data_IF_152202487349
#
_entry.id   IF_152202487349
#
_cell.length_a   1.000
_cell.length_b   1.000
_cell.length_c   1.000
_cell.angle_alpha   90.00
_cell.angle_beta   90.00
_cell.angle_gamma   90.00
#
_symmetry.space_group_name_H-M   'P 1'
#
loop_
_entity.id
_entity.type
_entity.pdbx_description
1 polymer ?
#
# COMPACT_ATOMS: atom_id res chain seq x y z
N UNK A 1 10.78 -4.78 1.63
CA UNK A 1 9.74 -3.42 0.93
C UNK A 1 8.22 -3.98 1.07
N UNK A 2 7.59 -3.09 0.74
CA UNK A 2 5.87 -3.49 1.18
C UNK A 2 5.11 -4.04 0.11
N UNK A 3 4.02 -5.16 -0.12
CA UNK A 3 3.34 -4.86 -0.47
C UNK A 3 2.01 -3.95 0.24
N UNK A 4 1.02 -3.24 -0.74
CA UNK A 4 0.06 -2.43 -0.48
C UNK A 4 -0.80 -2.23 -1.31
N UNK A 5 -2.15 -2.92 -0.79
CA UNK A 5 -3.04 -3.66 -1.31
C UNK A 5 -4.29 -2.34 -0.81
N UNK A 6 -5.33 -2.53 -1.86
CA UNK A 6 -6.57 -1.42 -1.12
C UNK A 6 -7.47 -1.51 -2.44
N UNK A 7 -8.71 -0.97 -2.28
CA UNK A 7 -10.37 -1.10 -2.49
C UNK A 7 -10.32 0.23 -3.33
N UNK A 8 -10.42 0.47 -4.33
CA UNK A 8 -11.01 1.53 -5.26
C UNK A 8 -12.18 1.48 -5.95
N UNK A 9 -13.43 1.92 -5.28
CA UNK A 9 -14.74 1.35 -5.62
C UNK A 9 -14.34 -0.27 -5.59
N UNK A 10 -15.03 -1.10 -6.78
CA UNK A 10 -15.30 -2.09 -6.55
C UNK A 10 -13.90 -3.07 -7.22
N UNK A 11 -12.97 -2.37 -7.09
CA UNK A 11 -11.58 -3.25 -7.62
C UNK A 11 -10.59 -2.93 -6.21
N UNK A 12 -9.94 -4.09 -6.56
CA UNK A 12 -8.81 -4.79 -5.32
C UNK A 12 -7.19 -4.24 -6.15
N UNK A 13 -6.63 -3.09 -6.05
CA UNK A 13 -5.57 -2.16 -6.26
C UNK A 13 -4.21 -3.14 -5.38
N UNK A 14 -2.73 -3.11 -5.88
CA UNK A 14 -1.98 -3.37 -5.70
C UNK A 14 -0.83 -3.01 -5.67
N UNK A 15 0.28 -2.00 -5.18
CA UNK A 15 1.65 -1.94 -5.34
C UNK A 15 2.68 -2.28 -4.46
N UNK A 16 3.79 -2.53 -5.09
CA UNK A 16 5.33 -2.75 -4.36
C UNK A 16 5.49 -1.45 -3.94
N UNK A 17 6.41 -1.22 -2.95
CA UNK A 17 7.08 0.13 -2.42
C UNK A 17 8.06 -0.06 -1.47
N UNK A 18 9.01 0.95 -1.83
CA UNK A 18 10.27 0.77 -0.42
C UNK A 18 9.97 1.50 0.44
N UNK A 19 10.52 1.04 1.80
CA UNK A 19 9.92 2.13 3.21
C UNK A 19 9.44 3.18 2.77
N UNK A 20 11.07 4.13 1.92
CA UNK A 20 10.93 5.34 1.74
C UNK A 20 9.61 6.09 0.95
N UNK A 21 9.20 5.42 0.26
CA UNK A 21 7.87 5.85 -0.86
C UNK A 21 6.39 5.26 -0.23
N UNK A 22 6.13 4.45 1.26
CA UNK A 22 5.11 3.84 1.97
C UNK A 22 4.43 5.05 2.66
N UNK A 23 5.41 5.81 3.50
CA UNK A 23 4.38 7.27 3.92
C UNK A 23 3.78 8.33 3.06
N UNK A 24 4.40 8.24 1.90
CA UNK A 24 3.54 8.61 0.31
C UNK A 24 2.70 8.23 -0.31
N UNK A 25 2.50 7.11 0.02
CA UNK A 25 1.69 6.17 -0.83
C UNK A 25 0.27 6.26 0.44
N UNK A 26 0.51 6.02 1.94
CA UNK A 26 -0.22 6.17 2.89
C UNK A 26 -1.16 7.64 2.93
N UNK A 27 -0.32 8.81 2.46
CA UNK A 27 -0.78 9.87 2.73
C UNK A 27 -2.18 10.26 1.27
N UNK A 28 -2.00 9.54 0.33
CA UNK A 28 -2.97 9.31 -0.67
C UNK A 28 -3.86 8.23 -0.25
N UNK A 29 -3.21 7.42 -0.14
CA UNK A 29 -4.68 5.76 0.16
C UNK A 29 -5.72 6.23 1.37
N UNK A 30 -4.88 6.63 2.41
CA UNK A 30 -5.37 6.73 3.43
C UNK A 30 -5.69 5.98 4.57
N UNK A 31 -6.83 5.38 5.21
CA UNK A 31 -6.55 4.60 6.03
C UNK A 31 -6.95 3.26 5.52
N UNK A 32 -7.08 2.96 4.13
CA UNK A 32 -7.99 1.75 3.43
C UNK A 32 -7.03 1.37 3.15
N UNK A 33 -6.02 0.87 3.60
CA UNK A 33 -4.64 -0.40 2.61
C UNK A 33 -4.47 -1.27 4.21
N UNK A 34 -4.35 -2.27 3.04
CA UNK A 34 -3.36 -3.40 4.00
C UNK A 34 -1.80 -3.57 3.29
N UNK A 35 -1.27 -2.92 4.52
CA UNK A 35 0.26 -3.09 4.45
C UNK A 35 1.14 -4.34 4.95
N UNK A 36 1.93 -5.03 3.54
CA UNK A 36 2.41 -6.18 4.28
C UNK A 36 4.24 -6.51 4.00
N UNK A 37 4.70 -6.24 4.91
CA UNK A 37 6.36 -6.13 4.87
C UNK A 37 6.36 -7.46 3.97
N UNK A 38 7.37 -7.45 2.81
CA UNK A 38 7.68 -8.53 1.77
C UNK A 38 9.57 -8.80 2.06
N UNK A 39 9.30 -9.70 2.78
CA UNK A 39 10.45 -10.49 3.17
C UNK A 39 11.00 -10.10 4.65
N UNK A 40 11.90 -10.70 5.58
CA UNK A 40 12.28 -10.07 6.66
C UNK A 40 13.99 -9.98 6.05
#
# INVERSE_FOLDING_TARGET
MFLVTWIEGEEVNYRVVKNQELPNLMAILGQHAIIQKIAS
#
